data_IF_493192359167
#
_entry.id   IF_493192359167
#
_cell.length_a   1.000
_cell.length_b   1.000
_cell.length_c   1.000
_cell.angle_alpha   90.00
_cell.angle_beta   90.00
_cell.angle_gamma   90.00
#
_symmetry.space_group_name_H-M   'P 1'
#
loop_
_entity.id
_entity.type
_entity.pdbx_description
1 polymer ?
#
# COMPACT_ATOMS: atom_id res chain seq x y z
N UNK A 1 16.76 11.29 11.09
CA UNK A 1 15.31 10.71 11.07
C UNK A 1 14.11 10.56 12.38
N UNK A 2 14.82 9.55 13.11
CA UNK A 2 14.50 8.52 13.77
C UNK A 2 14.52 9.51 15.58
N UNK A 3 15.12 10.21 15.48
CA UNK A 3 15.41 11.22 17.24
C UNK A 3 14.59 12.26 16.90
N UNK A 4 14.18 12.92 15.43
CA UNK A 4 13.24 13.78 15.50
C UNK A 4 11.95 13.49 15.20
N UNK A 5 11.46 12.45 14.87
CA UNK A 5 10.82 11.57 14.51
C UNK A 5 9.94 11.62 16.23
N UNK A 6 10.88 10.68 17.21
CA UNK A 6 10.76 10.38 18.30
C UNK A 6 10.55 11.77 19.21
N UNK A 7 10.86 13.12 19.13
CA UNK A 7 10.33 14.73 19.59
C UNK A 7 8.91 14.88 18.98
N UNK A 8 8.62 14.54 17.85
CA UNK A 8 7.59 14.62 17.74
C UNK A 8 6.46 14.17 17.68
N UNK A 9 6.58 12.99 17.98
CA UNK A 9 5.43 11.79 18.18
C UNK A 9 5.58 11.71 19.98
N UNK A 10 6.23 12.24 20.95
CA UNK A 10 6.73 11.92 22.24
C UNK A 10 5.50 11.89 23.08
N UNK A 11 3.86 12.11 22.36
CA UNK A 11 2.76 12.49 23.07
C UNK A 11 2.26 10.59 22.78
N UNK A 12 2.76 9.72 22.17
CA UNK A 12 2.61 8.44 21.88
C UNK A 12 2.97 7.70 22.84
N UNK A 13 2.20 6.34 23.76
CA UNK A 13 2.50 5.95 24.08
C UNK A 13 3.52 4.86 24.09
N UNK A 14 4.10 3.82 24.94
CA UNK A 14 4.40 2.75 25.24
C UNK A 14 5.36 2.50 23.48
N UNK A 15 6.21 3.56 23.15
CA UNK A 15 7.12 3.78 21.75
C UNK A 15 8.47 2.88 21.70
N UNK A 16 8.29 1.59 20.92
CA UNK A 16 9.25 0.52 20.36
C UNK A 16 9.89 1.13 18.95
N UNK A 17 11.28 1.75 18.93
CA UNK A 17 11.82 1.43 17.67
C UNK A 17 12.86 0.68 17.60
N UNK A 18 12.25 -0.07 16.16
CA UNK A 18 13.65 -1.51 15.14
C UNK A 18 13.78 -0.22 13.89
N UNK A 19 15.22 -0.53 14.12
CA UNK A 19 15.71 0.22 12.99
C UNK A 19 16.39 -1.25 12.24
N UNK A 20 16.38 -1.44 10.74
CA UNK A 20 17.55 -2.14 10.21
C UNK A 20 17.76 -1.23 8.85
N UNK A 21 18.36 -1.62 7.90
CA UNK A 21 19.40 -1.07 7.05
C UNK A 21 18.83 -0.55 5.83
N UNK A 22 17.66 -1.06 5.66
CA UNK A 22 16.27 -0.69 4.87
C UNK A 22 15.08 -0.35 5.35
N UNK A 23 14.53 -0.36 6.14
CA UNK A 23 13.39 0.08 7.02
C UNK A 23 13.21 0.30 8.35
N UNK A 24 13.05 1.37 8.73
CA UNK A 24 12.84 1.96 10.05
C UNK A 24 11.48 1.67 10.52
N UNK A 25 10.88 0.70 11.49
CA UNK A 25 9.75 0.94 11.98
C UNK A 25 9.98 1.56 13.62
N UNK A 26 8.59 2.45 14.07
CA UNK A 26 7.98 2.46 15.04
C UNK A 26 6.67 2.15 15.29
N UNK A 27 6.43 1.38 16.55
CA UNK A 27 5.08 1.04 16.81
C UNK A 27 5.12 1.22 18.34
N UNK A 28 3.73 1.90 18.74
CA UNK A 28 3.35 2.10 19.53
C UNK A 28 1.96 1.29 20.10
N UNK A 29 1.71 1.23 21.38
CA UNK A 29 0.70 0.24 22.33
C UNK A 29 -0.21 1.33 22.86
N UNK A 30 -1.65 1.48 22.63
CA UNK A 30 -2.77 2.11 23.49
C UNK A 30 -3.73 1.12 23.61
N UNK A 31 -4.21 1.44 24.41
CA UNK A 31 -6.05 0.98 24.95
C UNK A 31 -7.02 1.99 23.83
N UNK A 32 -7.92 1.70 23.11
CA UNK A 32 -9.09 2.06 22.86
C UNK A 32 -9.96 2.29 23.93
N UNK A 33 -10.73 3.62 23.61
CA UNK A 33 -11.13 4.64 24.59
C UNK A 33 -12.54 3.96 24.70
N UNK A 34 -13.11 3.27 24.18
CA UNK A 34 -14.52 2.36 24.01
C UNK A 34 -14.46 0.98 24.92
N UNK A 35 -14.85 0.45 25.58
CA UNK A 35 -15.12 -0.90 25.56
C UNK A 35 -15.36 -1.81 25.14
N UNK A 36 -15.24 -3.19 24.39
CA UNK A 36 -14.29 -3.28 25.43
C UNK A 36 -13.27 -3.04 25.25
N UNK A 37 -12.13 -3.02 26.00
CA UNK A 37 -11.16 -2.05 26.06
C UNK A 37 -10.02 -3.26 25.26
N UNK A 38 -9.50 -2.79 24.19
CA UNK A 38 -8.51 -3.62 23.40
C UNK A 38 -7.19 -2.71 23.07
N UNK A 39 -6.47 -4.19 22.77
CA UNK A 39 -4.85 -3.32 22.42
C UNK A 39 -4.83 -2.96 21.18
N UNK A 40 -4.79 -1.46 20.98
CA UNK A 40 -4.12 -0.78 19.69
C UNK A 40 -2.92 -0.87 19.47
N UNK A 41 -2.59 -0.89 18.01
CA UNK A 41 -1.02 -0.90 17.80
C UNK A 41 -0.88 0.34 16.40
N UNK A 42 -0.17 1.03 16.83
CA UNK A 42 -0.08 2.19 15.95
C UNK A 42 1.78 1.49 15.31
N UNK A 43 1.77 1.83 13.87
CA UNK A 43 3.14 1.48 13.46
C UNK A 43 3.31 2.11 12.45
N UNK A 44 4.35 2.96 11.95
CA UNK A 44 4.99 3.88 11.30
C UNK A 44 6.55 3.20 10.81
N UNK A 45 6.44 3.19 9.41
CA UNK A 45 7.12 2.68 8.86
C UNK A 45 7.81 3.56 7.95
N UNK A 46 9.54 3.70 7.46
CA UNK A 46 10.23 4.73 6.73
C UNK A 46 11.27 3.79 6.14
N UNK A 47 10.56 3.55 4.71
CA UNK A 47 11.76 2.69 3.99
C UNK A 47 13.65 3.60 3.90
N UNK A 48 14.28 2.98 4.09
CA UNK A 48 15.32 3.98 4.04
C UNK A 48 16.67 3.27 2.69
N UNK A 49 15.53 2.75 1.22
CA UNK A 49 16.94 2.21 0.57
C UNK A 49 16.10 2.67 -0.80
N UNK A 50 14.66 3.11 -0.93
CA UNK A 50 14.39 4.01 -2.03
C UNK A 50 13.70 5.15 -1.86
N UNK A 51 14.78 5.97 -2.16
CA UNK A 51 14.94 7.47 -1.82
C UNK A 51 14.41 8.67 -3.37
N UNK A 52 14.01 7.90 -3.96
CA UNK A 52 13.53 8.24 -5.45
C UNK A 52 12.22 8.26 -5.85
N UNK A 53 11.17 9.12 -6.23
CA UNK A 53 9.89 9.83 -6.90
C UNK A 53 10.14 9.53 -8.46
N UNK A 54 9.11 9.22 -8.87
CA UNK A 54 9.10 8.83 -10.71
C UNK A 54 8.26 10.17 -11.19
N UNK A 55 6.86 10.50 -10.49
CA UNK A 55 6.27 11.60 -10.73
C UNK A 55 6.40 12.93 -10.06
N UNK A 56 7.18 12.66 -9.33
CA UNK A 56 7.01 13.78 -7.87
C UNK A 56 6.08 13.50 -6.68
N UNK A 57 6.36 14.43 -5.78
CA UNK A 57 4.92 14.43 -4.79
C UNK A 57 4.79 15.57 -5.13
N UNK A 58 2.87 14.78 -4.70
CA UNK A 58 1.93 16.15 -4.31
C UNK A 58 1.01 16.21 -3.19
N UNK A 59 0.58 17.25 -2.74
CA UNK A 59 -0.03 18.01 -1.63
C UNK A 59 -1.05 17.87 -1.52
N UNK A 60 -2.11 16.89 -0.95
CA UNK A 60 -3.19 16.82 -0.50
C UNK A 60 -3.92 17.54 0.70
N UNK A 61 -4.97 18.23 0.45
CA UNK A 61 -5.50 18.89 1.55
C UNK A 61 -6.27 17.51 2.04
N UNK A 62 -6.01 17.58 4.03
CA UNK A 62 -6.26 16.58 4.97
C UNK A 62 -7.44 17.65 6.00
N UNK A 63 -8.55 17.07 6.32
CA UNK A 63 -9.33 17.79 7.09
C UNK A 63 -10.10 16.77 8.06
N UNK A 64 -9.83 17.15 9.28
CA UNK A 64 -10.51 16.08 10.40
C UNK A 64 -11.55 16.82 10.98
N UNK A 65 -12.69 16.71 11.19
CA UNK A 65 -13.85 17.63 11.77
C UNK A 65 -14.45 16.42 12.96
N UNK A 66 -14.71 16.37 13.79
CA UNK A 66 -15.28 15.59 14.71
C UNK A 66 -15.56 16.55 16.15
N UNK A 67 -16.54 16.27 16.59
CA UNK A 67 -16.96 16.84 18.41
C UNK A 67 -15.86 17.31 19.47
N UNK A 68 -14.67 17.03 19.02
CA UNK A 68 -13.30 17.22 19.94
C UNK A 68 -12.29 17.74 19.45
N UNK A 69 -12.41 17.81 18.17
CA UNK A 69 -11.01 18.05 17.29
C UNK A 69 -11.56 18.63 15.93
N UNK A 70 -10.96 19.59 15.25
CA UNK A 70 -11.00 20.60 13.80
C UNK A 70 -9.44 20.65 13.66
N UNK A 71 -9.03 20.27 12.93
CA UNK A 71 -7.87 20.79 11.80
C UNK A 71 -7.69 19.86 9.99
N UNK A 72 -6.67 21.06 9.68
CA UNK A 72 -6.65 21.03 8.54
C UNK A 72 -4.87 20.88 8.17
N UNK A 73 -4.37 19.76 7.44
CA UNK A 73 -3.02 20.16 7.03
C UNK A 73 -2.55 19.57 4.67
N UNK A 74 -1.97 20.02 4.70
CA UNK A 74 -1.44 19.27 3.47
C UNK A 74 -0.53 18.08 3.73
N UNK A 75 -1.08 16.82 3.53
CA UNK A 75 -0.08 15.62 3.08
C UNK A 75 0.34 15.85 1.88
N UNK A 76 1.65 15.50 2.26
CA UNK A 76 2.78 15.04 1.12
C UNK A 76 2.42 13.56 1.14
N UNK A 77 2.31 13.51 -0.78
CA UNK A 77 2.79 11.87 -0.97
C UNK A 77 2.68 11.60 -2.32
N UNK A 78 2.52 10.75 -3.16
CA UNK A 78 3.16 10.31 -4.23
C UNK A 78 1.54 10.04 -5.00
N UNK A 79 2.24 10.74 -6.60
CA UNK A 79 0.79 10.46 -7.28
C UNK A 79 0.42 9.45 -7.15
N UNK A 80 -1.14 9.58 -7.97
CA UNK A 80 -1.97 8.02 -8.18
C UNK A 80 -1.16 7.00 -8.94
N UNK A 81 -0.89 7.22 -9.65
CA UNK A 81 -0.27 6.30 -10.88
C UNK A 81 1.23 5.68 -10.50
N UNK A 82 1.91 6.33 -9.65
CA UNK A 82 3.08 5.92 -9.14
C UNK A 82 3.27 4.70 -7.83
N UNK A 83 1.84 5.33 -7.25
CA UNK A 83 1.48 4.65 -5.95
C UNK A 83 0.98 3.20 -6.50
N UNK A 84 0.30 3.05 -7.81
CA UNK A 84 -0.31 1.82 -7.99
C UNK A 84 1.03 1.35 -8.75
N UNK A 85 1.73 2.12 -9.51
CA UNK A 85 3.24 1.23 -10.02
C UNK A 85 3.91 0.27 -8.65
N UNK A 86 4.14 0.54 -7.68
CA UNK A 86 4.45 0.52 -6.58
C UNK A 86 3.76 -0.67 -6.08
N UNK A 87 2.31 -0.89 -6.01
CA UNK A 87 0.78 -1.54 -5.72
C UNK A 87 1.34 -2.81 -6.63
N UNK A 88 1.47 -2.32 -7.89
CA UNK A 88 1.65 -3.99 -8.71
C UNK A 88 2.83 -4.68 -9.01
N UNK A 89 4.27 -3.80 -8.12
CA UNK A 89 5.36 -4.46 -7.82
C UNK A 89 5.05 -5.48 -6.71
N UNK A 90 4.39 -5.02 -5.70
CA UNK A 90 3.54 -5.59 -4.32
C UNK A 90 3.04 -6.78 -4.90
N UNK A 91 2.31 -6.61 -5.39
CA UNK A 91 1.16 -7.72 -6.00
C UNK A 91 1.71 -9.00 -6.54
N UNK A 92 2.99 -8.57 -6.94
CA UNK A 92 3.61 -9.66 -7.25
C UNK A 92 4.93 -10.75 -6.52
N UNK A 93 5.50 -9.17 -5.63
CA UNK A 93 6.47 -9.78 -5.05
C UNK A 93 5.96 -10.68 -3.58
N UNK A 94 4.63 -10.09 -3.25
CA UNK A 94 3.84 -10.79 -2.17
C UNK A 94 2.77 -11.43 -2.30
N UNK A 95 2.15 -12.61 -1.19
CA UNK A 95 0.87 -12.95 -1.40
C UNK A 95 -0.21 -12.23 0.00
N UNK A 96 -0.24 -11.46 -0.51
CA UNK A 96 -1.44 -10.54 -0.24
C UNK A 96 -2.81 -10.01 -0.96
N UNK A 97 -3.57 -10.25 -0.60
CA UNK A 97 -4.98 -10.00 -1.41
C UNK A 97 -5.49 -8.29 -1.37
N UNK A 98 -4.86 -8.17 -0.56
CA UNK A 98 -5.24 -6.60 -0.66
C UNK A 98 -4.36 -5.69 -1.07
N UNK A 99 -3.37 -6.19 -2.02
CA UNK A 99 -2.75 -5.26 -3.07
C UNK A 99 -3.49 -5.55 -4.29
N UNK A 100 -4.03 -6.42 -4.48
CA UNK A 100 -4.90 -7.16 -5.67
C UNK A 100 -6.12 -5.98 -5.33
N UNK A 101 -7.08 -5.79 -4.24
CA UNK A 101 -7.94 -5.08 -4.16
C UNK A 101 -7.96 -3.53 -4.28
N UNK A 102 -6.61 -2.87 -4.25
CA UNK A 102 -6.11 -1.53 -4.49
C UNK A 102 -6.49 -1.41 -5.44
N UNK A 103 -5.74 -2.23 -6.52
CA UNK A 103 -5.40 -2.05 -8.10
C UNK A 103 -6.90 -1.92 -8.27
N UNK A 104 -7.66 -3.26 -8.37
CA UNK A 104 -9.21 -3.31 -8.79
C UNK A 104 -9.54 -2.12 -8.44
N UNK A 105 -9.95 -1.27 -7.23
CA UNK A 105 -10.71 -0.47 -6.84
C UNK A 105 -10.13 0.73 -7.39
N UNK A 106 -8.55 1.31 -7.48
CA UNK A 106 -7.95 2.12 -8.30
C UNK A 106 -8.64 2.10 -10.15
N UNK A 107 -8.54 1.13 -10.21
CA UNK A 107 -9.00 1.10 -12.10
C UNK A 107 -10.37 1.16 -11.87
N UNK A 108 -11.06 1.19 -10.98
CA UNK A 108 -12.77 0.63 -11.19
C UNK A 108 -13.31 2.03 -10.70
N UNK A 109 -12.36 3.24 -9.92
CA UNK A 109 -12.95 4.34 -9.33
C UNK A 109 -12.43 5.61 -9.67
N UNK A 110 -11.32 5.41 -10.38
CA UNK A 110 -10.49 6.59 -10.46
C UNK A 110 -9.92 6.77 -12.20
N UNK A 111 -9.71 7.75 -12.47
CA UNK A 111 -8.89 7.95 -13.73
C UNK A 111 -7.18 7.58 -13.25
N UNK A 112 -7.32 6.40 -13.90
CA UNK A 112 -5.81 5.92 -14.16
C UNK A 112 -5.02 5.72 -15.33
N UNK A 113 -3.77 6.53 -14.99
CA UNK A 113 -2.77 6.58 -16.83
C UNK A 113 -1.55 5.50 -16.71
N UNK A 114 -2.52 4.24 -17.29
CA UNK A 114 -2.19 2.91 -17.24
C UNK A 114 -0.48 3.07 -18.21
N UNK A 115 -0.80 3.90 -19.00
CA UNK A 115 1.00 4.32 -19.62
C UNK A 115 2.09 4.50 -18.46
N UNK A 116 1.70 5.68 -17.62
CA UNK A 116 2.13 6.01 -16.70
C UNK A 116 2.72 5.11 -15.41
N UNK A 117 1.35 4.70 -14.85
CA UNK A 117 1.27 3.45 -13.53
C UNK A 117 2.45 2.16 -14.21
N UNK A 118 2.33 1.80 -15.44
CA UNK A 118 3.32 0.87 -15.87
C UNK A 118 5.05 1.59 -15.53
N UNK A 119 5.38 2.70 -16.25
CA UNK A 119 6.11 3.40 -16.32
C UNK A 119 6.74 3.46 -15.21
N UNK A 120 5.98 3.55 -13.84
CA UNK A 120 6.24 3.39 -12.62
C UNK A 120 6.85 2.30 -11.91
N UNK A 121 6.03 1.01 -12.40
CA UNK A 121 6.27 0.11 -12.00
C UNK A 121 7.66 -0.40 -12.47
N UNK A 122 7.81 -0.49 -13.85
CA UNK A 122 9.26 -0.90 -14.46
C UNK A 122 10.32 -0.19 -13.81
N UNK A 123 10.31 1.35 -13.79
CA UNK A 123 11.14 2.30 -12.52
C UNK A 123 11.34 1.16 -11.21
N UNK A 124 10.03 0.66 -10.50
CA UNK A 124 10.92 0.47 -8.78
C UNK A 124 10.66 -1.29 -9.07
N UNK A 125 10.59 -1.81 -10.63
CA UNK A 125 10.81 -2.84 -10.32
C UNK A 125 12.64 -3.37 -10.78
N UNK A 126 12.97 -2.43 -11.47
CA UNK A 126 14.36 -2.32 -12.13
C UNK A 126 15.29 -2.02 -11.07
N UNK A 127 14.86 -0.95 -9.88
CA UNK A 127 15.79 -0.82 -8.88
C UNK A 127 15.65 -2.13 -7.81
N UNK A 128 14.05 -2.59 -7.82
CA UNK A 128 14.24 -3.37 -6.64
C UNK A 128 15.00 -4.96 -7.14
N UNK A 129 14.96 -5.62 -8.42
CA UNK A 129 15.32 -6.61 -8.76
C UNK A 129 16.39 -6.80 -9.51
N UNK A 130 17.59 -7.50 -9.90
CA UNK A 130 18.31 -7.73 -10.83
C UNK A 130 17.52 -8.38 -12.38
N UNK A 131 16.62 -9.06 -12.65
CA UNK A 131 16.12 -9.82 -13.43
C UNK A 131 14.37 -9.16 -12.94
N UNK A 132 13.92 -8.32 -14.01
CA UNK A 132 12.57 -8.18 -13.75
C UNK A 132 11.61 -9.40 -14.25
N UNK A 133 10.45 -9.65 -14.16
CA UNK A 133 9.91 -11.20 -13.97
C UNK A 133 9.34 -10.84 -15.39
N UNK A 134 9.50 -11.67 -16.41
CA UNK A 134 8.40 -11.78 -17.57
C UNK A 134 7.11 -11.36 -17.67
N UNK A 135 6.25 -11.57 -18.09
CA UNK A 135 4.91 -11.69 -18.76
C UNK A 135 4.31 -12.90 -18.16
N UNK A 136 5.15 -14.24 -18.45
CA UNK A 136 4.44 -15.23 -17.98
C UNK A 136 4.91 -15.35 -17.02
N UNK A 137 5.81 -15.55 -15.83
CA UNK A 137 6.17 -15.80 -15.08
C UNK A 137 5.31 -14.58 -13.69
N UNK A 138 5.29 -13.61 -14.22
CA UNK A 138 3.82 -12.89 -13.34
C UNK A 138 2.63 -13.44 -13.62
N UNK A 139 2.19 -13.86 -14.74
CA UNK A 139 0.86 -14.82 -15.27
C UNK A 139 0.90 -15.92 -13.99
N UNK A 140 1.98 -16.87 -14.52
CA UNK A 140 2.14 -18.31 -13.58
C UNK A 140 1.80 -17.80 -11.90
N UNK A 141 2.57 -16.87 -11.02
CA UNK A 141 2.38 -16.18 -10.13
C UNK A 141 1.54 -15.66 -9.86
N UNK A 142 0.61 -15.04 -10.41
CA UNK A 142 -0.57 -14.83 -9.88
C UNK A 142 -2.15 -15.80 -10.00
N UNK A 143 -1.45 -16.88 -10.78
CA UNK A 143 -2.08 -18.47 -10.91
C UNK A 143 -2.00 -19.33 -9.68
N UNK A 144 -1.34 -19.24 -9.36
CA UNK A 144 -0.81 -19.80 -7.67
C UNK A 144 -1.09 -19.05 -6.75
N UNK A 145 -1.34 -17.78 -7.10
CA UNK A 145 -1.99 -17.33 -5.91
C UNK A 145 -3.78 -16.84 -5.90
N UNK A 146 -4.14 -17.21 -6.92
CA UNK A 146 -5.86 -17.34 -7.18
C UNK A 146 -6.35 -18.35 -6.62
N UNK A 147 -5.27 -19.60 -6.49
CA UNK A 147 -5.98 -20.69 -5.83
C UNK A 147 -5.40 -20.95 -4.77
N UNK A 148 -5.03 -20.10 -3.62
CA UNK A 148 -4.53 -19.92 -2.78
C UNK A 148 -5.91 -19.21 -1.49
N UNK A 149 -6.46 -19.77 -0.81
CA UNK A 149 -7.30 -19.57 0.37
C UNK A 149 -6.70 -18.64 1.38
N UNK A 150 -5.13 -18.36 1.50
CA UNK A 150 -5.04 -16.98 2.44
C UNK A 150 -5.01 -16.16 1.84
N UNK A 151 -5.02 -16.10 0.38
CA UNK A 151 -4.48 -14.71 -0.48
C UNK A 151 -6.28 -14.16 -1.30
N UNK A 152 -6.96 -15.51 -1.42
CA UNK A 152 -8.42 -14.61 -1.49
C UNK A 152 -9.06 -14.33 0.09
N UNK A 153 -8.85 -14.46 1.09
CA UNK A 153 -9.43 -14.57 1.96
C UNK A 153 -8.59 -12.95 2.70
N UNK A 154 -7.52 -12.92 2.28
CA UNK A 154 -7.05 -11.62 2.78
C UNK A 154 -7.84 -10.71 3.33
N UNK A 155 -8.82 -10.34 2.31
CA UNK A 155 -9.30 -8.79 2.38
C UNK A 155 -10.52 -9.09 3.29
N UNK A 156 -11.50 -10.22 3.46
CA UNK A 156 -12.66 -10.48 4.14
C UNK A 156 -13.14 -9.81 5.33
N UNK A 157 -12.19 -10.09 6.30
CA UNK A 157 -11.98 -9.52 7.53
C UNK A 157 -11.41 -7.48 7.65
N UNK A 158 -11.02 -6.91 6.42
CA UNK A 158 -10.33 -5.67 6.20
C UNK A 158 -11.37 -4.71 6.08
N UNK A 159 -12.19 -5.55 4.97
CA UNK A 159 -13.26 -4.45 4.15
C UNK A 159 -14.80 -4.40 5.13
N UNK A 160 -15.35 -3.28 4.60
CA UNK A 160 -16.49 -2.94 5.18
C UNK A 160 -17.60 -4.13 4.74
N UNK A 161 -18.42 -4.45 5.48
CA UNK A 161 -19.45 -5.40 4.91
C UNK A 161 -19.97 -4.84 3.53
N UNK A 162 -20.38 -3.75 3.12
CA UNK A 162 -21.56 -2.89 2.64
C UNK A 162 -20.62 -3.17 0.83
N UNK A 163 -18.61 -2.71 1.37
CA UNK A 163 -18.18 -2.77 -0.30
C UNK A 163 -17.64 -4.43 -0.48
N UNK A 164 -18.14 -5.26 -1.36
CA UNK A 164 -18.02 -6.39 -1.50
C UNK A 164 -16.84 -6.60 -2.44
N UNK A 165 -16.10 -7.25 -2.46
CA UNK A 165 -14.52 -7.67 -3.50
C UNK A 165 -14.84 -8.89 -3.70
N UNK A 166 -14.83 -9.16 -5.21
CA UNK A 166 -14.75 -10.23 -5.81
C UNK A 166 -12.97 -10.49 -6.34
N UNK A 167 -12.16 -11.33 -5.37
CA UNK A 167 -10.66 -11.23 -6.18
C UNK A 167 -10.49 -11.60 -7.86
N UNK A 168 -11.55 -12.55 -8.16
CA UNK A 168 -11.81 -13.69 -9.20
C UNK A 168 -12.00 -11.89 -10.29
N UNK A 169 -12.84 -11.40 -10.16
CA UNK A 169 -13.12 -10.03 -11.08
C UNK A 169 -11.90 -8.91 -10.50
N UNK A 170 -11.45 -8.89 -9.54
CA UNK A 170 -10.81 -8.31 -9.50
C UNK A 170 -9.21 -8.78 -9.95
N UNK A 171 -8.74 -9.56 -10.27
CA UNK A 171 -7.73 -10.34 -11.04
C UNK A 171 -8.38 -10.25 -12.28
N UNK A 172 -9.18 -10.50 -13.19
CA UNK A 172 -9.80 -10.11 -14.40
C UNK A 172 -9.54 -8.76 -14.95
N UNK A 173 -9.92 -7.84 -14.23
CA UNK A 173 -9.84 -6.11 -14.49
C UNK A 173 -7.97 -6.03 -14.64
N UNK A 174 -7.26 -6.62 -13.22
CA UNK A 174 -5.87 -6.09 -13.16
C UNK A 174 -5.08 -6.77 -14.48
N UNK A 175 -5.67 -8.11 -15.04
CA UNK A 175 -4.78 -8.81 -15.69
C UNK A 175 -4.76 -8.26 -17.09
N UNK A 176 -6.66 -7.64 -17.44
CA UNK A 176 -6.99 -7.00 -19.06
C UNK A 176 -5.99 -5.96 -18.62
N UNK A 177 -6.33 -5.15 -18.29
CA UNK A 177 -5.75 -3.50 -17.56
C UNK A 177 -4.26 -3.06 -17.69
N UNK A 178 -3.40 -4.28 -17.21
CA UNK A 178 -1.86 -3.90 -16.65
C UNK A 178 -1.13 -5.17 -17.32
N UNK A 179 -1.22 -6.37 -16.94
CA UNK A 179 -0.44 -7.51 -17.10
C UNK A 179 -0.58 -7.87 -18.52
N UNK A 180 -1.03 -7.87 -18.99
CA UNK A 180 -1.12 -7.71 -20.59
C UNK A 180 -0.36 -7.03 -21.64
N UNK A 181 -0.01 -5.95 -20.77
CA UNK A 181 0.62 -4.66 -21.52
C UNK A 181 1.95 -4.75 -20.89
N UNK A 182 2.55 -5.29 -20.21
CA UNK A 182 3.86 -6.38 -19.65
C UNK A 182 4.32 -6.47 -20.74
N UNK A 183 4.94 -6.22 -21.72
CA UNK A 183 5.96 -6.36 -22.69
C UNK A 183 7.50 -6.81 -22.18
#
# INVERSE_FOLDING_TARGET
IMFRLGEVLDFLPNRVTKQKRYNNTMLFRMESEFPPTIQIRLKIEINCFEHFNELGLVKIPFIVENSWFTGECEITTYRLNELLGTKLRALYQRKKGRDLFDLYVALTKAEVDVNELMRCYHRYMSFAVQQPPTYKQFVANMEEKMVDPDFLGDTQLLLRPDEPFDPIEGYKAVKERLIENMQ
#
